data_IF_767497541539
#
_entry.id   IF_767497541539
#
_cell.length_a   1.000
_cell.length_b   1.000
_cell.length_c   1.000
_cell.angle_alpha   90.00
_cell.angle_beta   90.00
_cell.angle_gamma   90.00
#
_symmetry.space_group_name_H-M   'P 1'
#
loop_
_entity.id
_entity.type
_entity.pdbx_description
1 polymer ?
#
# COMPACT_ATOMS: atom_id res chain seq x y z
N UNK A 1 26.79 -0.45 7.76
CA UNK A 1 25.59 -1.22 6.57
C UNK A 1 25.97 -0.47 5.40
N UNK A 2 25.71 0.82 5.13
CA UNK A 2 26.01 1.43 3.39
C UNK A 2 27.25 1.15 3.13
N UNK A 3 28.39 2.04 4.60
CA UNK A 3 29.74 1.83 3.53
C UNK A 3 30.16 0.38 3.21
N UNK A 4 29.94 -0.69 4.15
CA UNK A 4 30.13 -1.88 3.73
C UNK A 4 29.66 -2.51 2.27
N UNK A 5 28.63 -1.87 1.97
CA UNK A 5 28.10 -2.43 0.99
C UNK A 5 28.91 -1.59 -0.97
N UNK A 6 30.03 -0.71 -0.22
CA UNK A 6 31.05 -0.40 -1.44
C UNK A 6 31.71 -0.91 -1.76
N UNK A 7 32.27 -2.41 -0.67
CA UNK A 7 32.98 -3.08 -0.43
C UNK A 7 32.74 -4.40 -0.99
N UNK A 8 33.03 -5.12 -2.05
CA UNK A 8 32.89 -6.29 -2.73
C UNK A 8 34.01 -7.46 -1.97
N UNK A 9 34.73 -6.99 -1.64
CA UNK A 9 36.21 -7.74 -0.89
C UNK A 9 36.02 -7.55 0.42
N UNK A 10 36.26 -8.23 1.70
CA UNK A 10 37.17 -8.02 3.02
C UNK A 10 38.04 -6.60 3.42
N UNK A 11 37.37 -6.02 3.77
CA UNK A 11 37.95 -4.50 4.16
C UNK A 11 38.04 -4.97 6.03
N UNK A 12 38.88 -4.14 6.32
CA UNK A 12 39.85 -3.92 7.73
C UNK A 12 39.03 -3.30 8.50
N UNK A 13 38.90 -3.98 9.90
CA UNK A 13 38.33 -2.75 10.68
C UNK A 13 38.67 -1.38 10.73
N UNK A 14 40.11 -1.49 10.69
CA UNK A 14 40.45 -0.01 10.91
C UNK A 14 40.59 0.77 9.50
N UNK A 15 40.17 0.73 8.50
CA UNK A 15 39.62 1.40 7.38
C UNK A 15 38.11 1.63 7.46
N UNK A 16 37.60 0.88 7.82
CA UNK A 16 36.11 1.16 8.67
C UNK A 16 35.80 2.03 9.25
N UNK A 17 36.61 1.84 10.24
CA UNK A 17 36.50 2.82 11.78
C UNK A 17 37.36 3.84 11.18
N UNK A 18 38.20 4.38 10.84
CA UNK A 18 38.17 5.66 9.84
C UNK A 18 37.47 6.04 8.93
N UNK A 19 36.58 5.23 8.10
CA UNK A 19 35.73 5.79 7.04
C UNK A 19 34.53 7.03 7.67
N UNK A 20 34.08 5.89 8.91
CA UNK A 20 33.16 6.11 9.32
C UNK A 20 33.57 7.40 10.91
N UNK A 21 34.35 7.71 10.92
CA UNK A 21 34.90 8.57 12.16
C UNK A 21 34.62 8.12 13.85
N UNK A 22 34.85 6.75 13.89
CA UNK A 22 34.66 5.61 15.10
C UNK A 22 35.81 5.09 15.58
N UNK A 23 35.71 4.90 16.99
CA UNK A 23 36.82 3.63 17.25
C UNK A 23 36.26 2.48 16.52
N UNK A 24 37.67 1.72 16.17
CA UNK A 24 37.75 -0.21 16.60
C UNK A 24 36.22 -0.79 17.73
N UNK A 25 37.01 -0.26 18.63
CA UNK A 25 35.61 -0.48 19.63
C UNK A 25 34.51 -0.62 19.55
N UNK A 26 33.98 0.76 19.29
CA UNK A 26 32.47 1.13 18.79
C UNK A 26 32.55 0.07 17.12
N UNK A 27 33.09 -0.07 16.51
CA UNK A 27 33.15 -0.65 15.13
C UNK A 27 32.46 -2.16 15.44
N UNK A 28 33.21 -2.78 16.31
CA UNK A 28 33.06 -4.33 16.11
C UNK A 28 31.88 -4.37 17.13
N UNK A 29 31.43 -3.72 18.18
CA UNK A 29 30.31 -3.37 18.81
C UNK A 29 28.60 -3.79 17.78
N UNK A 30 29.15 -2.48 16.81
CA UNK A 30 27.82 -2.13 15.72
C UNK A 30 27.97 -3.53 14.68
N UNK A 31 29.16 -4.19 14.39
CA UNK A 31 29.19 -5.21 13.08
C UNK A 31 28.47 -6.36 14.40
N UNK A 32 28.80 -6.34 15.94
CA UNK A 32 27.93 -7.93 16.48
C UNK A 32 26.35 -7.57 16.44
N UNK A 33 26.31 -6.08 17.00
CA UNK A 33 24.41 -5.62 16.90
C UNK A 33 24.20 -6.49 15.44
N UNK A 34 24.23 -5.65 14.39
CA UNK A 34 24.04 -5.93 12.92
C UNK A 34 23.95 -7.18 13.03
N UNK A 35 24.52 -8.06 13.25
CA UNK A 35 25.10 -9.34 12.72
C UNK A 35 23.68 -10.18 13.58
N UNK A 36 23.68 -9.71 15.23
CA UNK A 36 22.30 -10.44 15.96
C UNK A 36 20.89 -9.70 15.34
N UNK A 37 20.93 -9.08 14.23
CA UNK A 37 19.79 -8.35 13.81
C UNK A 37 19.92 -8.92 12.13
N UNK A 38 20.57 -10.32 12.23
CA UNK A 38 20.79 -11.00 10.70
C UNK A 38 21.49 -10.83 9.78
N UNK A 39 21.92 -9.09 10.06
CA UNK A 39 23.13 -9.24 8.69
C UNK A 39 24.18 -9.79 8.57
N UNK A 40 24.28 -10.49 7.14
CA UNK A 40 25.29 -11.37 6.75
C UNK A 40 26.88 -10.89 6.80
N UNK A 41 27.41 -10.28 7.83
CA UNK A 41 28.72 -9.84 7.78
C UNK A 41 29.78 -11.20 8.08
N UNK A 42 30.33 -11.64 7.62
CA UNK A 42 31.34 -12.64 7.40
C UNK A 42 32.67 -11.71 7.96
N UNK A 43 33.49 -12.66 8.89
CA UNK A 43 35.23 -11.70 8.81
C UNK A 43 35.07 -11.37 10.42
N UNK A 44 36.16 -10.93 10.73
CA UNK A 44 36.55 -11.08 11.95
C UNK A 44 37.87 -10.00 12.00
N UNK A 45 38.25 -9.72 13.70
CA UNK A 45 39.49 -8.58 13.72
C UNK A 45 40.74 -9.07 13.33
N UNK A 46 41.28 -8.38 12.61
CA UNK A 46 42.39 -8.77 11.78
C UNK A 46 42.57 -8.87 10.15
N UNK A 47 41.67 -10.08 9.62
CA UNK A 47 41.52 -10.17 8.68
C UNK A 47 40.47 -9.50 7.54
N UNK A 48 39.33 -9.03 8.21
CA UNK A 48 38.22 -8.11 7.68
C UNK A 48 36.92 -8.33 7.77
N UNK A 49 36.20 -7.35 7.32
CA UNK A 49 34.92 -7.91 7.62
C UNK A 49 34.43 -7.45 5.89
N UNK A 50 33.39 -8.25 5.56
CA UNK A 50 32.55 -8.52 4.08
C UNK A 50 31.31 -8.44 4.03
N UNK A 51 30.26 -7.58 3.79
CA UNK A 51 28.72 -8.01 3.83
C UNK A 51 28.50 -8.72 2.66
N UNK A 52 28.30 -10.15 3.62
CA UNK A 52 27.86 -10.54 2.25
C UNK A 52 26.75 -10.66 0.87
N UNK A 53 26.18 -10.70 -0.01
CA UNK A 53 25.07 -10.82 -0.77
C UNK A 53 23.76 -11.70 -0.04
N UNK A 54 23.18 -11.10 1.13
CA UNK A 54 21.97 -11.39 1.70
C UNK A 54 20.66 -10.50 1.74
N UNK A 55 19.73 -10.90 1.37
CA UNK A 55 18.97 -9.40 1.37
C UNK A 55 18.08 -9.41 2.91
N UNK A 56 18.96 -8.79 3.50
CA UNK A 56 18.61 -7.92 4.98
C UNK A 56 18.25 -6.71 4.66
N UNK A 57 17.08 -6.04 4.70
CA UNK A 57 16.85 -4.78 4.74
C UNK A 57 17.61 -4.07 5.81
N UNK A 58 18.13 -3.47 6.21
CA UNK A 58 18.39 -2.42 7.56
C UNK A 58 16.89 -2.17 7.89
N UNK A 59 16.65 -1.96 8.95
CA UNK A 59 15.54 -1.25 10.06
C UNK A 59 14.87 -0.50 8.85
N UNK A 60 13.60 -0.56 8.21
CA UNK A 60 12.99 0.52 7.34
C UNK A 60 12.10 1.34 8.54
N UNK A 61 11.73 2.69 8.13
CA UNK A 61 10.61 3.41 8.69
C UNK A 61 9.37 3.19 7.85
N UNK A 62 8.88 3.16 7.46
CA UNK A 62 7.64 3.10 6.41
C UNK A 62 6.36 4.20 7.31
N UNK A 63 5.52 5.40 7.04
CA UNK A 63 4.92 5.91 7.40
C UNK A 63 3.56 5.20 6.50
N UNK A 64 2.32 5.62 7.02
CA UNK A 64 1.24 4.69 6.67
C UNK A 64 0.71 4.50 5.09
N UNK A 65 0.89 5.55 4.52
CA UNK A 65 0.45 6.24 3.31
C UNK A 65 1.89 5.21 2.28
N UNK A 66 2.88 4.80 2.71
CA UNK A 66 4.27 3.81 2.17
C UNK A 66 3.45 2.39 2.60
N UNK A 67 3.32 2.13 3.62
CA UNK A 67 2.57 0.74 3.33
C UNK A 67 1.63 0.41 2.88
N UNK A 68 0.25 1.29 2.46
CA UNK A 68 -0.85 1.16 1.66
C UNK A 68 -0.26 1.41 0.36
N UNK A 69 0.85 1.19 -0.22
CA UNK A 69 1.20 1.68 -1.48
C UNK A 69 1.98 0.21 -1.78
N UNK A 70 2.81 -0.38 -0.82
CA UNK A 70 3.16 -1.91 -0.47
C UNK A 70 2.38 -2.71 -0.51
N UNK A 71 1.36 -2.80 0.05
CA UNK A 71 0.34 -3.82 0.29
C UNK A 71 -0.44 -3.68 -1.38
N UNK A 72 -1.27 -2.39 -1.83
CA UNK A 72 -1.49 -2.49 -2.86
C UNK A 72 -0.49 -3.00 -4.08
N UNK A 73 0.44 -2.87 -4.43
CA UNK A 73 1.52 -3.28 -5.44
C UNK A 73 1.49 -4.68 -5.01
N UNK A 74 1.67 -5.53 -3.62
CA UNK A 74 1.71 -6.90 -3.89
C UNK A 74 0.70 -7.49 -3.79
N UNK A 75 -0.27 -6.94 -3.42
CA UNK A 75 -1.60 -7.63 -4.09
C UNK A 75 -1.73 -7.67 -5.83
N UNK A 76 -1.66 -6.26 -6.03
CA UNK A 76 -1.79 -6.20 -7.72
C UNK A 76 -0.82 -7.14 -8.34
N UNK A 77 0.36 -7.28 -8.31
CA UNK A 77 1.43 -8.45 -8.56
C UNK A 77 0.58 -9.77 -8.27
N UNK A 78 0.28 -10.22 -7.11
CA UNK A 78 -0.24 -11.27 -6.78
C UNK A 78 -1.37 -11.79 -7.29
N UNK A 79 -2.26 -10.77 -7.54
CA UNK A 79 -3.54 -10.81 -8.95
C UNK A 79 -3.22 -11.66 -10.01
N UNK A 80 -1.89 -10.87 -10.60
CA UNK A 80 -1.76 -10.84 -12.06
C UNK A 80 -0.29 -11.48 -12.52
N UNK A 81 0.28 -11.62 -11.80
CA UNK A 81 1.73 -12.07 -12.18
C UNK A 81 1.55 -13.82 -12.12
N UNK A 82 2.58 -14.68 -12.70
CA UNK A 82 3.04 -15.94 -12.31
C UNK A 82 2.86 -16.80 -10.83
N UNK A 83 2.20 -17.90 -10.52
CA UNK A 83 1.91 -18.08 -9.40
C UNK A 83 3.01 -17.79 -8.37
N UNK A 84 4.38 -18.59 -9.02
CA UNK A 84 5.68 -18.09 -7.65
C UNK A 84 6.34 -16.61 -7.31
N UNK A 85 5.82 -15.84 -8.34
CA UNK A 85 5.75 -14.15 -7.86
C UNK A 85 4.65 -13.81 -7.06
N UNK A 86 3.51 -14.37 -7.47
CA UNK A 86 2.13 -14.35 -6.97
C UNK A 86 2.36 -14.50 -4.95
N UNK A 87 2.86 -15.98 -5.56
CA UNK A 87 3.17 -16.69 -3.94
C UNK A 87 3.73 -15.78 -2.97
N UNK A 88 5.08 -15.22 -3.69
CA UNK A 88 6.03 -14.02 -3.25
C UNK A 88 6.00 -12.65 -2.61
N UNK A 89 4.75 -12.04 -3.17
CA UNK A 89 4.16 -10.69 -3.04
C UNK A 89 2.83 -11.23 -2.24
N UNK A 90 2.77 -12.42 -1.75
CA UNK A 90 1.84 -12.47 -0.62
C UNK A 90 2.80 -12.69 0.75
N UNK A 91 3.85 -13.18 0.71
CA UNK A 91 4.91 -13.33 1.31
C UNK A 91 5.70 -12.22 2.11
N UNK A 92 6.05 -11.05 1.25
CA UNK A 92 5.96 -9.75 1.29
C UNK A 92 4.84 -9.03 2.19
N UNK A 93 3.46 -8.69 2.04
CA UNK A 93 2.28 -8.72 3.09
C UNK A 93 2.42 -9.69 4.15
N UNK A 94 2.46 -11.14 4.44
CA UNK A 94 2.63 -11.62 5.25
C UNK A 94 3.83 -11.20 6.65
N UNK A 95 5.03 -10.91 5.83
CA UNK A 95 6.55 -10.24 6.84
C UNK A 95 6.07 -8.76 7.17
N UNK A 96 4.92 -7.87 6.06
CA UNK A 96 5.27 -6.08 6.94
C UNK A 96 3.96 -6.74 7.97
N UNK A 97 2.97 -7.25 7.91
CA UNK A 97 2.02 -7.45 8.98
C UNK A 97 2.47 -8.20 10.45
N UNK A 98 3.62 -9.15 9.91
CA UNK A 98 4.42 -9.39 11.16
C UNK A 98 4.84 -8.31 12.49
N UNK A 99 5.32 -7.32 11.44
CA UNK A 99 6.11 -6.20 12.23
C UNK A 99 5.15 -4.87 12.71
N UNK A 100 3.97 -4.83 12.20
CA UNK A 100 3.50 -3.94 12.47
C UNK A 100 2.93 -3.78 14.24
N UNK A 101 2.55 -2.74 14.24
CA UNK A 101 1.62 -2.65 15.58
C UNK A 101 0.06 -2.79 14.97
N UNK A 102 -0.06 -2.93 16.53
CA UNK A 102 -1.58 -3.87 16.15
C UNK A 102 -2.83 -3.03 15.33
N UNK A 103 -2.62 -1.96 15.78
CA UNK A 103 -3.49 -0.46 15.20
C UNK A 103 -3.27 -1.08 13.45
N UNK A 104 -2.64 -0.82 12.93
CA UNK A 104 -1.60 -0.55 11.58
C UNK A 104 -2.46 -1.86 11.11
N UNK A 105 -1.75 -3.09 11.53
CA UNK A 105 -1.92 -4.23 11.01
C UNK A 105 -3.47 -4.35 10.51
N UNK A 106 -4.75 -3.81 11.63
CA UNK A 106 -5.50 -4.14 11.17
C UNK A 106 -6.12 -2.83 10.37
N UNK A 107 -6.08 -1.82 10.43
CA UNK A 107 -5.97 -0.78 9.09
C UNK A 107 -5.27 -1.39 7.86
N UNK A 108 -4.41 -2.59 7.71
CA UNK A 108 -4.07 -3.04 6.75
C UNK A 108 -5.07 -4.47 6.07
N UNK A 109 -5.52 -5.38 7.25
CA UNK A 109 -5.96 -6.13 7.13
C UNK A 109 -7.68 -5.45 6.40
N UNK A 110 -7.83 -4.29 6.86
CA UNK A 110 -9.08 -3.48 6.56
C UNK A 110 -8.82 -2.55 5.07
N UNK A 111 -7.63 -3.18 4.18
CA UNK A 111 -8.01 -2.17 3.59
C UNK A 111 -8.76 -1.77 2.49
N UNK A 112 -8.78 -0.59 2.28
CA UNK A 112 -10.20 -0.34 1.15
C UNK A 112 -9.79 -0.05 -0.30
N UNK A 113 -8.72 -0.53 -0.36
CA UNK A 113 -7.88 -0.35 -1.64
C UNK A 113 -7.79 -1.58 -2.17
N UNK A 114 -8.95 -1.58 -3.11
CA UNK A 114 -9.16 -2.88 -4.02
C UNK A 114 -8.63 -3.23 -5.06
N UNK A 115 -8.02 -4.35 -5.77
CA UNK A 115 -7.90 -4.45 -6.87
C UNK A 115 -9.28 -5.42 -7.54
N UNK A 116 -9.12 -4.55 -8.92
CA UNK A 116 -10.55 -5.19 -9.35
C UNK A 116 -9.84 -6.44 -10.31
N UNK A 117 -10.89 -6.84 -11.03
CA UNK A 117 -10.51 -8.48 -11.50
C UNK A 117 -9.97 -7.98 -13.23
N UNK A 118 -9.43 -8.74 -13.70
CA UNK A 118 -8.24 -8.14 -14.79
C UNK A 118 -9.33 -7.65 -15.89
N UNK A 119 -8.56 -7.02 -16.96
CA UNK A 119 -9.66 -6.73 -18.14
C UNK A 119 -10.19 -7.51 -19.34
N UNK A 120 -10.16 -8.90 -18.85
CA UNK A 120 -11.32 -9.79 -19.55
C UNK A 120 -12.36 -10.22 -19.19
N UNK A 121 -13.00 -9.22 -18.23
CA UNK A 121 -14.27 -9.33 -17.82
C UNK A 121 -14.74 -7.95 -18.08
N UNK A 122 -15.12 -7.52 -19.39
CA UNK A 122 -16.34 -6.88 -19.59
C UNK A 122 -15.95 -4.88 -18.88
N UNK A 123 -14.94 -4.35 -19.03
CA UNK A 123 -15.43 -2.84 -19.17
C UNK A 123 -14.61 -2.49 -20.39
N UNK A 124 -15.35 -2.16 -21.56
CA UNK A 124 -15.15 -1.13 -22.48
C UNK A 124 -14.20 0.05 -21.93
N UNK A 125 -12.84 -0.43 -22.09
CA UNK A 125 -12.21 0.46 -22.20
C UNK A 125 -11.90 1.07 -23.35
N UNK A 126 -12.45 2.40 -23.08
CA UNK A 126 -12.53 3.71 -24.24
C UNK A 126 -11.85 4.81 -23.00
N UNK A 127 -10.36 5.13 -23.77
CA UNK A 127 -9.60 6.11 -22.70
C UNK A 127 -9.44 6.03 -21.68
N UNK A 128 -8.21 6.60 -21.47
CA UNK A 128 -7.28 6.55 -20.40
C UNK A 128 -7.24 7.66 -19.26
N UNK A 129 -8.38 7.99 -18.66
CA UNK A 129 -9.33 9.59 -17.78
C UNK A 129 -8.86 8.82 -16.14
N UNK A 130 -7.76 8.68 -15.49
CA UNK A 130 -7.46 8.37 -14.57
C UNK A 130 -7.82 9.54 -13.95
N UNK A 131 -8.62 10.06 -12.47
CA UNK A 131 -8.55 11.21 -11.89
C UNK A 131 -7.51 11.95 -11.80
N UNK A 132 -7.74 13.18 -11.65
CA UNK A 132 -6.20 14.03 -11.17
C UNK A 132 -5.55 13.49 -10.21
N UNK A 133 -4.69 13.12 -9.73
CA UNK A 133 -3.72 12.82 -8.24
C UNK A 133 -4.28 13.58 -7.35
N UNK A 134 -5.02 14.90 -7.40
CA UNK A 134 -5.66 15.53 -6.13
C UNK A 134 -6.86 14.72 -6.07
N UNK A 135 -8.33 14.76 -6.99
CA UNK A 135 -9.48 14.50 -6.56
C UNK A 135 -8.48 12.69 -6.47
N UNK A 136 -8.00 11.77 -6.50
CA UNK A 136 -7.68 10.64 -5.84
C UNK A 136 -7.11 10.57 -4.62
N UNK A 137 -6.27 11.67 -4.56
CA UNK A 137 -5.64 11.90 -2.98
C UNK A 137 -7.11 12.50 -1.89
N UNK A 138 -8.21 13.35 -2.65
CA UNK A 138 -9.36 14.03 -1.38
C UNK A 138 -10.42 12.44 -1.39
N UNK A 139 -10.16 11.70 -2.64
CA UNK A 139 -11.35 10.80 -2.06
C UNK A 139 -10.26 9.23 -0.79
N UNK A 140 -8.99 9.12 -1.01
CA UNK A 140 -8.42 8.40 -0.19
C UNK A 140 -8.92 8.92 1.35
N UNK A 141 -8.59 10.07 1.39
CA UNK A 141 -8.77 11.35 2.91
C UNK A 141 -9.65 11.08 3.23
N UNK A 142 -10.90 11.21 2.61
CA UNK A 142 -12.71 11.10 2.54
C UNK A 142 -12.84 9.55 3.41
N UNK A 143 -12.19 8.56 2.26
CA UNK A 143 -12.12 7.54 2.89
C UNK A 143 -11.77 6.79 4.76
N UNK A 144 -10.32 7.63 4.71
CA UNK A 144 -9.81 7.60 5.85
C UNK A 144 -10.94 8.06 7.08
N UNK A 145 -10.91 9.72 6.70
CA UNK A 145 -11.55 10.40 7.88
C UNK A 145 -13.32 9.67 7.76
N UNK A 146 -13.48 8.99 6.94
CA UNK A 146 -15.20 8.37 7.10
C UNK A 146 -16.17 9.52 7.06
N UNK A 147 -15.31 10.85 5.80
CA UNK A 147 -16.39 11.78 5.73
C UNK A 147 -16.89 11.73 4.77
N UNK A 148 -18.32 12.34 4.35
CA UNK A 148 -19.12 12.63 2.93
C UNK A 148 -18.33 13.12 1.94
N UNK A 149 -18.51 13.02 0.76
CA UNK A 149 -18.03 13.90 -0.31
C UNK A 149 -19.48 14.37 -1.62
N UNK A 150 -19.31 15.82 -1.74
CA UNK A 150 -19.88 16.29 -2.65
C UNK A 150 -19.40 15.94 -3.95
N UNK A 151 -20.28 15.40 -5.13
CA UNK A 151 -19.58 14.80 -6.34
C UNK A 151 -20.53 15.61 -7.30
N UNK A 152 -19.97 16.27 -8.26
CA UNK A 152 -20.17 16.01 -10.25
C UNK A 152 -20.13 14.69 -10.34
N UNK A 153 -20.81 14.14 -10.87
CA UNK A 153 -20.95 12.93 -11.66
C UNK A 153 -21.62 12.83 -12.69
N UNK A 154 -20.79 12.61 -13.92
CA UNK A 154 -21.69 12.39 -15.29
C UNK A 154 -22.01 10.69 -15.50
N UNK A 155 -22.91 10.56 -15.38
CA UNK A 155 -23.90 9.06 -15.95
C UNK A 155 -23.15 8.38 -17.17
N UNK A 156 -23.40 7.44 -17.25
CA UNK A 156 -23.51 6.59 -18.55
C UNK A 156 -24.10 7.16 -19.96
N UNK A 157 -25.17 7.99 -19.36
CA UNK A 157 -26.16 8.60 -20.35
C UNK A 157 -25.72 10.04 -20.92
N UNK A 158 -24.51 10.46 -19.86
CA UNK A 158 -24.08 12.15 -20.21
C UNK A 158 -24.67 12.72 -19.31
N UNK A 159 -25.62 12.41 -18.69
CA UNK A 159 -26.79 13.70 -17.31
C UNK A 159 -25.61 13.23 -16.76
N UNK A 160 -25.18 15.21 -16.23
CA UNK A 160 -24.87 15.67 -14.88
C UNK A 160 -25.50 15.69 -13.89
N UNK A 161 -24.92 15.45 -12.73
CA UNK A 161 -25.38 14.81 -11.21
C UNK A 161 -24.95 15.36 -10.15
N UNK A 162 -25.30 16.20 -9.07
CA UNK A 162 -24.94 16.14 -8.16
C UNK A 162 -25.27 15.32 -6.96
N UNK A 163 -23.85 14.66 -6.09
CA UNK A 163 -24.05 13.41 -5.39
C UNK A 163 -23.42 13.99 -3.84
N UNK A 164 -24.37 13.38 -2.71
CA UNK A 164 -23.73 13.07 -1.80
C UNK A 164 -23.29 11.66 -1.24
N UNK A 165 -21.89 11.52 -1.40
CA UNK A 165 -21.33 9.94 -0.87
C UNK A 165 -20.77 9.95 0.47
N UNK A 166 -20.95 8.99 0.51
CA UNK A 166 -19.62 8.35 1.66
C UNK A 166 -18.91 7.36 1.27
N UNK A 167 -17.66 7.49 0.41
CA UNK A 167 -16.95 6.56 0.16
C UNK A 167 -15.71 6.02 1.25
N UNK A 168 -16.15 4.05 0.66
CA UNK A 168 -15.78 3.59 2.25
C UNK A 168 -14.55 2.54 1.27
N UNK A 169 -14.47 2.44 0.31
CA UNK A 169 -13.25 1.88 -0.45
C UNK A 169 -13.06 2.21 -1.91
N UNK A 170 -11.28 2.42 -2.52
CA UNK A 170 -11.30 2.12 -4.10
C UNK A 170 -10.69 1.30 -4.87
N UNK A 171 -11.50 0.84 -5.47
CA UNK A 171 -10.71 -0.31 -6.60
C UNK A 171 -9.88 0.10 -7.88
N UNK A 172 -9.05 -0.28 -8.09
CA UNK A 172 -8.01 -0.28 -9.20
C UNK A 172 -7.84 -1.10 -10.21
N UNK A 173 -8.16 -0.76 -11.37
CA UNK A 173 -8.14 -1.55 -12.70
C UNK A 173 -7.06 -1.40 -12.87
N UNK A 174 -6.84 -1.79 -14.42
CA UNK A 174 -5.73 -1.90 -15.54
C UNK A 174 -6.18 0.02 -16.10
N UNK A 175 -7.14 0.39 -16.60
CA UNK A 175 -7.47 0.91 -16.98
C UNK A 175 -8.16 2.48 -16.30
N UNK A 176 -8.63 2.66 -14.99
CA UNK A 176 -9.84 2.85 -14.50
C UNK A 176 -9.91 2.53 -12.89
N UNK A 177 -10.14 3.68 -12.17
CA UNK A 177 -9.92 3.76 -10.75
C UNK A 177 -11.54 3.55 -10.76
N UNK A 178 -11.85 3.11 -9.29
CA UNK A 178 -13.47 2.81 -9.23
C UNK A 178 -14.02 3.14 -7.73
N UNK A 179 -14.48 4.46 -7.12
CA UNK A 179 -14.66 4.35 -5.63
C UNK A 179 -15.89 4.06 -5.54
N UNK A 180 -16.37 3.33 -4.58
CA UNK A 180 -17.19 2.54 -4.14
C UNK A 180 -17.82 3.27 -2.86
N UNK A 181 -18.70 3.60 -3.06
CA UNK A 181 -19.27 4.90 -1.88
C UNK A 181 -21.30 4.65 -2.00
N UNK A 182 -21.46 4.43 -0.64
CA UNK A 182 -23.16 4.72 -0.35
C UNK A 182 -23.46 6.03 -0.87
N UNK A 183 -24.56 5.91 -1.75
CA UNK A 183 -25.23 7.11 -2.23
C UNK A 183 -26.31 7.54 -1.52
N UNK A 184 -26.43 9.06 -0.95
CA UNK A 184 -27.50 9.25 -0.46
C UNK A 184 -29.18 9.60 -1.57
N UNK A 185 -28.38 9.97 -2.51
CA UNK A 185 -29.29 9.90 -3.45
C UNK A 185 -30.35 8.94 -3.89
N UNK A 186 -29.55 7.80 -3.66
CA UNK A 186 -29.83 6.12 -4.53
C UNK A 186 -30.11 5.70 -3.15
N UNK A 187 -30.25 5.74 -1.98
CA UNK A 187 -29.95 5.05 -1.08
C UNK A 187 -29.49 3.77 -1.02
N UNK A 188 -28.31 3.56 -1.61
CA UNK A 188 -27.91 2.30 -2.08
C UNK A 188 -26.33 2.39 -2.53
N UNK A 189 -25.63 1.40 -2.37
CA UNK A 189 -24.14 1.51 -2.95
C UNK A 189 -23.42 1.62 -3.92
N UNK A 190 -23.11 2.68 -4.34
CA UNK A 190 -22.92 2.78 -5.82
C UNK A 190 -21.40 2.49 -6.42
N UNK A 191 -20.82 2.46 -7.56
CA UNK A 191 -19.73 2.20 -8.24
C UNK A 191 -19.47 3.67 -8.92
N UNK A 192 -18.83 4.57 -8.96
CA UNK A 192 -18.39 5.61 -9.28
C UNK A 192 -17.18 6.04 -9.91
N UNK A 193 -17.38 5.67 -11.18
CA UNK A 193 -15.68 5.76 -12.48
C UNK A 193 -15.33 7.23 -12.16
N UNK A 194 -13.92 6.92 -12.50
CA UNK A 194 -12.98 7.85 -11.90
C UNK A 194 -12.89 9.12 -13.26
N UNK A 195 -13.23 8.51 -14.41
CA UNK A 195 -13.54 9.12 -15.69
C UNK A 195 -15.00 9.94 -15.87
N UNK A 196 -15.55 9.59 -14.94
CA UNK A 196 -17.12 10.44 -14.72
C UNK A 196 -17.34 11.14 -13.86
N UNK A 197 -16.29 11.52 -12.93
CA UNK A 197 -16.20 12.63 -11.62
C UNK A 197 -15.78 14.17 -12.49
N UNK A 198 -16.54 15.09 -11.98
CA UNK A 198 -16.08 16.55 -12.61
C UNK A 198 -15.55 16.83 -11.55
N UNK A 199 -16.47 16.91 -10.08
CA UNK A 199 -15.61 17.39 -8.91
C UNK A 199 -16.15 16.52 -8.11
N UNK A 200 -14.93 16.47 -7.05
CA UNK A 200 -15.22 15.69 -5.42
C UNK A 200 -14.99 16.46 -4.12
N UNK A 201 -15.06 17.01 -3.73
CA UNK A 201 -15.28 18.12 -2.21
C UNK A 201 -15.84 17.74 -1.31
N UNK A 202 -14.55 17.32 -0.46
CA UNK A 202 -14.16 17.18 1.15
C UNK A 202 -15.70 17.61 1.43
N UNK A 203 -16.25 17.00 2.53
CA UNK A 203 -18.06 17.94 3.67
C UNK A 203 -17.15 17.69 4.94
N UNK A 204 -17.22 18.88 5.79
CA UNK A 204 -17.04 18.59 6.83
C UNK A 204 -17.69 17.33 7.38
N UNK A 205 -18.68 17.22 7.45
CA UNK A 205 -19.59 15.94 7.76
C UNK A 205 -18.79 14.04 7.95
N UNK A 206 -19.16 13.80 8.83
CA UNK A 206 -19.11 12.27 9.23
C UNK A 206 -20.15 11.38 8.30
N UNK A 207 -19.69 10.42 7.66
CA UNK A 207 -21.22 9.53 7.41
C UNK A 207 -21.12 8.87 8.88
N UNK A 208 -23.03 7.99 8.86
CA UNK A 208 -23.39 8.10 10.21
C UNK A 208 -23.01 6.42 10.64
N UNK A 209 -22.24 5.47 9.64
CA UNK A 209 -22.26 3.96 9.89
C UNK A 209 -20.26 4.02 9.32
N UNK A 210 -19.87 3.32 10.19
CA UNK A 210 -18.56 2.95 10.08
C UNK A 210 -18.27 2.12 8.55
N UNK A 211 -17.32 2.94 8.26
CA UNK A 211 -16.42 2.63 7.02
C UNK A 211 -16.52 0.83 6.90
N UNK A 212 -15.88 0.08 7.43
CA UNK A 212 -15.39 -1.35 8.17
C UNK A 212 -16.65 -1.87 7.69
N UNK A 213 -18.28 -1.20 8.31
CA UNK A 213 -19.51 -2.17 8.26
C UNK A 213 -20.06 -1.62 6.62
N UNK A 214 -19.95 -0.62 6.15
CA UNK A 214 -20.11 -0.90 4.70
C UNK A 214 -19.60 -1.42 3.57
N UNK A 215 -18.19 -1.46 3.94
CA UNK A 215 -16.81 -2.37 3.31
C UNK A 215 -17.89 -3.99 3.48
N UNK A 216 -18.03 -4.51 5.05
CA UNK A 216 -18.16 -5.83 4.94
C UNK A 216 -19.86 -5.90 4.16
N UNK A 217 -20.85 -4.99 4.44
CA UNK A 217 -21.98 -5.70 3.91
C UNK A 217 -22.00 -5.63 2.16
N UNK A 218 -21.40 -4.67 1.65
CA UNK A 218 -20.79 -4.64 0.10
C UNK A 218 -20.20 -5.87 -0.04
N UNK A 219 -19.07 -6.39 0.28
CA UNK A 219 -18.36 -7.60 0.24
C UNK A 219 -19.61 -8.94 0.27
N UNK A 220 -20.55 -9.07 1.57
CA UNK A 220 -21.27 -10.11 1.09
C UNK A 220 -22.14 -9.48 0.04
N UNK A 221 -22.73 -8.73 -0.52
CA UNK A 221 -23.61 -8.48 -1.40
C UNK A 221 -23.36 -8.55 -3.09
N UNK A 222 -22.01 -8.51 -2.86
CA UNK A 222 -21.07 -8.98 -4.01
C UNK A 222 -20.29 -10.52 -4.34
N UNK A 223 -20.91 -11.32 -3.29
CA UNK A 223 -20.16 -12.50 -2.58
C UNK A 223 -18.50 -12.65 -2.82
N UNK A 224 -18.05 -11.79 -2.03
CA UNK A 224 -16.61 -11.92 -2.47
C UNK A 224 -16.58 -12.15 -0.32
N UNK A 225 -15.38 -13.25 -0.19
CA UNK A 225 -15.53 -13.82 0.59
C UNK A 225 -14.34 -13.03 1.86
N UNK A 226 -14.70 -12.56 3.03
CA UNK A 226 -13.94 -12.02 3.80
C UNK A 226 -12.56 -12.28 4.10
N UNK A 227 -12.42 -13.41 3.93
CA UNK A 227 -10.81 -14.19 3.75
C UNK A 227 -9.85 -13.47 2.82
N UNK A 228 -8.57 -12.88 3.13
CA UNK A 228 -7.62 -12.51 2.25
C UNK A 228 -6.96 -14.17 1.60
N UNK A 229 -7.48 -14.11 0.33
CA UNK A 229 -6.63 -15.26 -0.85
C UNK A 229 -5.00 -14.21 -0.54
#
# INVERSE_FOLDING_TARGET
MQTLRRYREPVSGAVLAHEMGISLRSLYRDIASLQAQGAQIEGEAGLGYVLKPGFVLPPLMFSKEEIEALVLGSRWVASRADTKLGETALNVIAKISAVLPQDLRHELESSTLLIGPSAQDNFNASSSNTFSDAAVASIRQAIRAEQKMALSYRDGKGKETARIVWPFAMGFFETTQIMVAWCELRTEVRHFRADRIGSAELLPERYPKRRMVLLKEWRQSQGISDTPS
#
